data_IF_855196983642
#
_entry.id   IF_855196983642
#
_cell.length_a   1.000
_cell.length_b   1.000
_cell.length_c   1.000
_cell.angle_alpha   90.00
_cell.angle_beta   90.00
_cell.angle_gamma   90.00
#
_symmetry.space_group_name_H-M   'P 1'
#
loop_
_entity.id
_entity.type
_entity.pdbx_description
1 polymer ?
#
# COMPACT_ATOMS: atom_id res chain seq x y z
N UNK A 1 -14.83 -17.00 2.92
CA UNK A 1 -14.12 -17.29 4.07
C UNK A 1 -13.91 -16.81 5.66
N UNK A 2 -14.21 -17.53 6.29
CA UNK A 2 -13.96 -16.72 7.84
C UNK A 2 -12.63 -16.74 8.19
N UNK A 3 -12.29 -15.06 8.13
CA UNK A 3 -10.82 -15.13 9.08
C UNK A 3 -10.74 -15.67 10.27
N UNK A 4 -9.61 -15.39 10.82
CA UNK A 4 -9.42 -15.51 12.23
C UNK A 4 -9.21 -13.97 12.39
N UNK A 5 -9.45 -13.57 13.68
CA UNK A 5 -9.18 -12.21 14.20
C UNK A 5 -8.09 -11.76 14.96
N UNK A 6 -6.64 -11.19 14.80
CA UNK A 6 -5.77 -11.43 15.07
C UNK A 6 -5.27 -9.95 15.81
N UNK A 7 -4.32 -9.64 16.71
CA UNK A 7 -3.89 -8.50 17.58
C UNK A 7 -2.06 -8.67 17.36
N UNK A 8 -1.68 -7.34 16.41
CA UNK A 8 -0.04 -7.50 16.92
C UNK A 8 0.46 -6.12 16.97
N UNK A 9 0.78 -5.98 18.48
CA UNK A 9 0.99 -4.63 19.25
C UNK A 9 -0.16 -3.94 19.29
N UNK A 10 -1.16 -4.55 19.05
CA UNK A 10 -2.31 -3.29 19.45
C UNK A 10 -2.96 -3.27 18.24
N UNK A 11 -2.31 -3.77 16.68
CA UNK A 11 -2.56 -3.21 15.47
C UNK A 11 -3.95 -3.91 14.94
N UNK A 12 -4.96 -3.94 14.73
CA UNK A 12 -6.19 -4.74 14.31
C UNK A 12 -5.59 -5.88 13.22
N UNK A 13 -5.73 -7.23 13.02
CA UNK A 13 -5.33 -8.05 11.96
C UNK A 13 -6.18 -8.89 11.80
N UNK A 14 -6.52 -9.27 10.00
CA UNK A 14 -7.23 -10.16 9.64
C UNK A 14 -5.94 -11.64 9.41
N UNK A 15 -6.69 -12.96 9.66
CA UNK A 15 -5.65 -13.99 9.13
C UNK A 15 -6.89 -14.86 8.58
N UNK A 16 -6.35 -15.23 7.28
CA UNK A 16 -7.37 -15.77 6.21
C UNK A 16 -6.42 -17.38 6.16
N UNK A 17 -7.21 -17.88 5.81
CA UNK A 17 -6.57 -19.69 5.06
C UNK A 17 -6.18 -20.65 6.09
N UNK A 18 -6.31 -22.00 6.14
CA UNK A 18 -5.24 -22.80 6.90
C UNK A 18 -4.09 -22.83 7.21
N UNK A 19 -3.40 -23.03 8.03
CA UNK A 19 -1.95 -22.86 8.49
C UNK A 19 -0.98 -23.33 7.33
N UNK A 20 -0.52 -22.60 6.77
CA UNK A 20 0.90 -22.88 5.83
C UNK A 20 2.02 -22.26 6.22
N UNK A 21 3.00 -22.87 5.27
CA UNK A 21 4.35 -22.19 5.33
C UNK A 21 4.88 -20.86 4.67
N UNK A 22 4.03 -20.17 4.32
CA UNK A 22 3.84 -19.00 3.10
C UNK A 22 3.19 -18.38 3.27
N UNK A 23 3.24 -17.50 3.03
CA UNK A 23 1.86 -15.97 2.87
C UNK A 23 1.92 -14.50 3.10
N UNK A 24 0.97 -14.12 2.42
CA UNK A 24 1.00 -12.62 2.14
C UNK A 24 0.67 -11.68 2.96
N UNK A 25 1.32 -10.98 3.40
CA UNK A 25 1.28 -9.30 3.88
C UNK A 25 0.29 -8.70 3.13
N UNK A 26 -0.93 -8.18 3.06
CA UNK A 26 -1.78 -7.56 2.46
C UNK A 26 -2.12 -6.05 3.39
N UNK A 27 -1.43 -4.79 2.41
CA UNK A 27 -1.53 -3.46 2.94
C UNK A 27 -2.50 -3.04 2.08
N UNK A 28 -3.71 -2.31 2.65
CA UNK A 28 -4.98 -1.43 2.05
C UNK A 28 -4.42 -0.20 1.42
N UNK A 29 -4.89 0.72 0.49
CA UNK A 29 -4.69 1.75 0.14
C UNK A 29 -5.37 3.01 1.21
N UNK A 30 -5.72 4.48 1.13
CA UNK A 30 -5.98 5.49 1.67
C UNK A 30 -7.56 4.92 1.59
N UNK A 31 -8.06 5.23 2.59
CA UNK A 31 -9.93 4.69 2.83
C UNK A 31 -9.96 3.33 3.05
N UNK A 32 -9.12 2.70 2.79
CA UNK A 32 -9.67 1.15 2.64
C UNK A 32 -9.27 0.54 4.29
N UNK A 33 -9.53 -0.64 4.59
CA UNK A 33 -9.32 -1.40 5.43
C UNK A 33 -9.02 -3.34 5.64
N UNK A 34 -8.57 -3.45 6.53
CA UNK A 34 -8.22 -4.95 6.48
C UNK A 34 -8.90 -6.01 5.74
N UNK A 35 -10.37 -5.80 5.78
CA UNK A 35 -11.14 -6.70 5.03
C UNK A 35 -11.38 -6.82 3.84
N UNK A 36 -10.39 -5.89 2.45
CA UNK A 36 -9.94 -5.96 1.83
C UNK A 36 -9.49 -7.03 0.90
N UNK A 37 -8.26 -7.22 1.63
CA UNK A 37 -7.70 -8.72 1.37
C UNK A 37 -8.42 -10.25 1.79
N UNK A 38 -9.49 -10.30 1.60
CA UNK A 38 -10.71 -11.58 1.74
C UNK A 38 -10.48 -11.65 0.05
N UNK A 39 -10.52 -10.52 -0.93
CA UNK A 39 -10.54 -11.20 -2.35
C UNK A 39 -9.11 -12.01 -2.91
N UNK A 40 -8.11 -11.30 -2.28
CA UNK A 40 -6.66 -11.78 -2.52
C UNK A 40 -6.38 -13.50 -1.82
N UNK A 41 -7.16 -13.66 -0.54
CA UNK A 41 -7.47 -14.37 0.08
C UNK A 41 -8.45 -15.58 -0.61
N UNK A 42 -9.12 -15.23 -1.18
CA UNK A 42 -9.74 -16.54 -2.14
C UNK A 42 -9.04 -16.72 -3.43
N UNK A 43 -7.88 -16.56 -3.63
CA UNK A 43 -7.21 -16.81 -4.90
C UNK A 43 -6.26 -17.09 -4.85
N UNK A 44 -5.63 -17.21 -3.44
CA UNK A 44 -4.10 -17.65 -2.90
C UNK A 44 -4.35 -19.08 -1.56
N UNK A 45 -5.28 -18.52 -1.29
CA UNK A 45 -5.68 -19.77 -0.02
C UNK A 45 -5.50 -21.00 -0.44
N UNK A 46 -6.34 -21.31 -1.85
CA UNK A 46 -6.78 -22.72 -2.39
C UNK A 46 -5.34 -22.88 -3.04
N UNK A 47 -4.39 -21.91 -3.20
CA UNK A 47 -2.56 -22.55 -3.37
C UNK A 47 -2.07 -22.77 -2.22
N UNK A 48 -2.37 -22.65 -1.22
CA UNK A 48 -1.53 -23.19 -0.40
C UNK A 48 -0.87 -22.30 0.46
N UNK A 49 -1.64 -20.69 1.03
CA UNK A 49 -1.45 -19.22 1.18
C UNK A 49 -2.08 -18.87 2.06
N UNK A 50 -1.23 -18.54 3.34
CA UNK A 50 -2.42 -17.41 3.94
C UNK A 50 -2.15 -16.18 3.94
N UNK A 51 -3.23 -15.37 4.26
CA UNK A 51 -3.05 -13.77 4.10
C UNK A 51 -3.62 -13.04 5.34
N UNK A 52 -2.12 -12.17 6.23
CA UNK A 52 -2.70 -11.11 6.96
C UNK A 52 -2.81 -9.91 6.32
N UNK A 53 -3.58 -9.87 7.07
CA UNK A 53 -4.27 -7.99 6.79
C UNK A 53 -3.92 -7.23 7.96
N UNK A 54 -3.64 -6.01 7.65
CA UNK A 54 -4.04 -5.45 9.45
C UNK A 54 -4.58 -3.70 8.50
N UNK A 55 -5.14 -3.19 9.50
CA UNK A 55 -5.78 -1.70 9.61
C UNK A 55 -4.90 -0.96 9.55
N UNK A 56 -4.48 0.13 8.61
CA UNK A 56 -3.26 1.03 8.81
C UNK A 56 -3.90 2.72 9.96
N UNK A 57 -2.81 3.48 10.57
CA UNK A 57 -3.36 4.28 11.57
C UNK A 57 -4.69 5.08 10.69
N UNK A 58 -5.45 5.33 11.89
CA UNK A 58 -6.45 5.81 11.28
C UNK A 58 -7.52 5.27 10.68
N UNK A 59 -7.52 3.88 10.26
CA UNK A 59 -8.68 3.27 9.43
C UNK A 59 -9.33 1.86 9.70
N UNK A 60 -9.93 0.80 8.99
CA UNK A 60 -11.04 0.51 10.00
C UNK A 60 -11.07 0.45 11.30
N UNK A 61 -10.64 -0.10 12.39
CA UNK A 61 -11.12 -0.91 14.00
C UNK A 61 -9.69 0.56 14.54
N UNK A 62 -9.16 1.63 14.07
CA UNK A 62 -8.34 2.52 14.16
C UNK A 62 -8.86 3.71 14.02
N UNK A 63 -10.25 3.87 13.12
CA UNK A 63 -10.61 5.18 13.22
C UNK A 63 -11.03 5.83 14.45
N UNK A 64 -11.37 7.35 14.64
CA UNK A 64 -11.36 7.74 16.11
C UNK A 64 -10.25 7.70 17.01
N UNK A 65 -9.34 6.83 16.81
CA UNK A 65 -8.31 6.66 18.41
C UNK A 65 -7.19 7.66 18.18
N UNK A 66 -7.62 8.70 17.28
CA UNK A 66 -6.48 9.86 17.34
C UNK A 66 -5.34 10.22 16.47
N UNK A 67 -5.29 8.78 15.73
CA UNK A 67 -3.89 8.69 14.75
C UNK A 67 -4.00 9.28 13.77
N UNK A 68 -3.31 9.61 12.98
CA UNK A 68 -2.81 10.22 11.87
C UNK A 68 -2.27 9.03 10.47
N UNK A 69 -2.45 8.89 9.84
CA UNK A 69 -1.76 8.34 8.90
C UNK A 69 -0.31 9.18 8.17
N UNK A 70 0.47 8.87 9.05
CA UNK A 70 2.05 9.44 8.80
C UNK A 70 2.97 8.21 8.79
N UNK A 71 3.92 8.47 8.09
CA UNK A 71 5.58 7.38 7.75
C UNK A 71 5.40 7.00 9.17
N UNK A 72 5.28 7.87 10.30
CA UNK A 72 6.80 7.62 11.47
C UNK A 72 5.88 6.48 12.23
N UNK A 73 4.22 6.82 11.93
CA UNK A 73 3.18 5.70 12.53
C UNK A 73 3.03 4.42 12.11
N UNK A 74 3.00 5.02 10.61
CA UNK A 74 2.49 3.75 9.68
C UNK A 74 3.53 2.60 9.54
N UNK A 75 4.99 3.35 9.10
CA UNK A 75 6.22 2.42 9.01
C UNK A 75 6.25 1.13 10.25
N UNK A 76 6.83 1.92 11.26
CA UNK A 76 7.19 0.91 12.48
C UNK A 76 5.45 -0.47 12.21
N UNK A 77 4.38 0.19 12.44
CA UNK A 77 3.34 -0.71 12.28
C UNK A 77 3.37 -1.55 11.24
N UNK A 78 4.05 -1.70 10.22
CA UNK A 78 4.33 -2.52 8.79
C UNK A 78 4.80 -3.29 9.33
N UNK A 79 6.13 -2.48 9.90
CA UNK A 79 7.75 -3.47 9.84
C UNK A 79 6.94 -4.50 11.52
N UNK A 80 6.49 -4.17 12.29
CA UNK A 80 5.58 -5.43 13.23
C UNK A 80 5.41 -6.00 12.32
N UNK A 81 4.30 -5.85 11.62
CA UNK A 81 3.71 -7.07 10.72
C UNK A 81 4.10 -7.90 10.47
N UNK A 82 5.12 -6.63 9.45
CA UNK A 82 6.22 -7.95 8.49
C UNK A 82 7.07 -9.47 9.67
N UNK A 83 7.53 -8.57 10.92
CA UNK A 83 8.57 -9.14 11.57
C UNK A 83 7.35 -10.92 12.29
N UNK A 84 6.10 -9.91 12.43
CA UNK A 84 4.93 -11.16 13.28
C UNK A 84 4.81 -12.59 11.49
N UNK A 85 4.89 -11.87 10.53
CA UNK A 85 4.59 -12.93 9.83
C UNK A 85 6.07 -13.79 9.01
N UNK A 86 7.09 -12.94 8.93
CA UNK A 86 8.59 -14.01 9.12
C UNK A 86 8.76 -15.01 10.52
N UNK A 87 7.92 -14.56 11.80
CA UNK A 87 7.73 -15.52 12.64
C UNK A 87 7.00 -16.94 12.39
N UNK A 88 6.16 -16.90 11.16
CA UNK A 88 5.28 -17.92 10.90
C UNK A 88 5.34 -18.69 9.71
N UNK A 89 5.80 -18.21 8.58
CA UNK A 89 6.55 -18.23 7.13
C UNK A 89 7.70 -18.74 6.65
N UNK A 90 8.07 -19.33 6.24
CA UNK A 90 8.93 -19.82 5.54
C UNK A 90 9.38 -18.38 4.80
N UNK A 91 8.45 -18.07 4.17
CA UNK A 91 8.00 -17.24 2.94
C UNK A 91 6.96 -16.40 2.94
N UNK A 92 7.41 -15.03 2.85
CA UNK A 92 6.23 -13.89 3.16
C UNK A 92 6.43 -13.31 1.74
N UNK A 93 5.61 -12.81 0.84
CA UNK A 93 5.10 -12.40 -0.28
C UNK A 93 4.25 -10.87 0.24
N UNK A 94 4.25 -10.28 -0.20
CA UNK A 94 3.61 -8.96 -0.08
C UNK A 94 2.42 -8.68 -1.53
N UNK A 95 1.49 -7.85 -0.73
CA UNK A 95 0.39 -7.14 -1.58
C UNK A 95 0.07 -5.71 -1.11
N UNK A 96 0.25 -4.96 -1.92
CA UNK A 96 -0.10 -3.82 -1.28
C UNK A 96 -0.67 -2.72 -2.52
N UNK A 97 -1.72 -1.90 -1.96
CA UNK A 97 -2.15 -0.96 -2.79
C UNK A 97 -1.78 0.42 -2.36
N UNK A 98 -1.28 1.48 -3.45
CA UNK A 98 -1.45 2.96 -3.07
C UNK A 98 -0.65 3.38 -2.06
N UNK A 99 -0.98 4.08 -1.14
CA UNK A 99 -0.08 4.46 -0.09
C UNK A 99 0.30 2.86 0.72
N UNK A 100 -0.35 1.73 0.74
CA UNK A 100 0.21 0.65 1.43
C UNK A 100 1.32 0.37 1.11
N UNK A 101 1.50 0.23 -0.16
CA UNK A 101 2.56 0.06 -1.19
C UNK A 101 4.16 1.31 -1.06
N UNK A 102 3.82 1.90 -0.52
CA UNK A 102 5.15 3.24 -0.20
C UNK A 102 5.10 3.06 1.39
N UNK A 103 4.25 2.29 2.18
CA UNK A 103 4.82 2.37 3.10
C UNK A 103 5.62 0.88 3.66
N UNK A 104 5.03 -0.13 2.45
CA UNK A 104 5.91 -1.47 2.48
C UNK A 104 7.20 -1.38 2.04
N UNK A 105 7.14 -0.45 1.32
CA UNK A 105 8.75 0.11 0.82
C UNK A 105 9.78 0.49 1.49
N UNK A 106 9.06 1.03 2.74
CA UNK A 106 9.98 1.63 3.87
C UNK A 106 10.42 1.03 5.01
N UNK A 107 9.63 -0.19 5.43
CA UNK A 107 9.14 -0.97 6.10
C UNK A 107 9.99 -2.31 6.37
N UNK A 108 9.47 -2.87 4.69
CA UNK A 108 9.93 -4.13 4.44
C UNK A 108 11.07 -4.72 3.38
N UNK A 109 12.26 -5.04 4.44
CA UNK A 109 13.22 -5.45 3.79
C UNK A 109 13.32 -6.41 2.38
N UNK A 110 13.00 -7.55 2.08
CA UNK A 110 13.03 -8.99 2.08
C UNK A 110 11.55 -9.67 1.87
N UNK A 111 10.89 -9.31 0.82
CA UNK A 111 9.70 -9.99 0.14
C UNK A 111 9.99 -11.42 -0.74
N UNK A 112 9.38 -12.29 -0.44
CA UNK A 112 9.61 -13.00 -1.73
C UNK A 112 9.25 -12.93 -2.91
N UNK A 113 7.94 -12.30 -2.98
CA UNK A 113 7.33 -11.64 -4.39
C UNK A 113 6.32 -10.69 -3.52
N UNK A 114 6.51 -9.35 -4.43
CA UNK A 114 5.97 -7.93 -4.23
C UNK A 114 4.36 -7.99 -5.50
N UNK A 115 3.30 -7.70 -5.14
CA UNK A 115 2.40 -7.31 -5.74
C UNK A 115 1.79 -6.21 -5.57
N UNK A 116 1.53 -4.94 -6.20
CA UNK A 116 1.38 -3.62 -6.20
C UNK A 116 0.64 -2.97 -6.74
N UNK A 117 -0.55 -2.75 -6.59
CA UNK A 117 -1.92 -2.17 -7.14
C UNK A 117 -1.28 -0.12 -7.29
N UNK A 118 -1.77 0.14 -8.36
CA UNK A 118 -1.69 1.48 -8.30
C UNK A 118 -0.29 1.70 -7.18
N UNK A 119 0.45 1.99 -6.99
CA UNK A 119 1.56 1.96 -5.74
C UNK A 119 1.82 3.47 -5.98
N UNK A 120 1.81 4.62 -4.89
CA UNK A 120 2.86 5.40 -4.51
C UNK A 120 4.19 5.33 -4.83
N UNK A 121 4.92 6.22 -6.01
CA UNK A 121 6.19 5.58 -5.85
C UNK A 121 6.93 6.35 -5.91
N UNK A 122 6.33 8.03 -5.88
CA UNK A 122 6.89 9.12 -5.20
C UNK A 122 5.89 10.00 -4.39
N UNK A 123 5.85 9.61 -3.01
CA UNK A 123 5.33 10.32 -2.35
C UNK A 123 5.75 12.15 -2.15
N UNK A 124 6.86 12.85 -2.58
CA UNK A 124 7.35 13.66 -2.74
C UNK A 124 6.24 14.84 -3.74
N UNK A 125 6.53 14.02 -5.02
CA UNK A 125 5.95 14.48 -6.50
C UNK A 125 4.30 14.34 -5.94
N UNK A 126 4.02 13.39 -5.67
CA UNK A 126 2.34 13.38 -4.81
C UNK A 126 2.10 14.85 -3.86
N UNK A 127 2.46 15.13 -2.96
CA UNK A 127 2.53 15.83 -1.82
C UNK A 127 2.47 17.27 -2.99
N UNK A 128 3.78 17.60 -3.86
CA UNK A 128 3.84 18.69 -4.59
C UNK A 128 2.62 18.89 -5.46
N UNK A 129 2.05 17.93 -6.16
CA UNK A 129 1.31 17.63 -6.52
C UNK A 129 -0.65 18.02 -6.08
N UNK A 130 -0.47 17.46 -4.56
CA UNK A 130 -1.72 18.56 -4.05
C UNK A 130 -1.31 19.37 -3.31
N UNK A 131 -0.40 20.20 -3.23
CA UNK A 131 -0.34 21.67 -3.42
C UNK A 131 -0.67 22.28 -4.08
N UNK A 132 -0.52 21.87 -5.52
CA UNK A 132 -0.75 22.54 -6.63
C UNK A 132 -2.31 22.49 -6.35
N UNK A 133 -3.36 21.71 -6.67
CA UNK A 133 -4.30 21.58 -6.26
C UNK A 133 -5.06 22.39 -5.12
N UNK A 134 -4.26 22.30 -4.40
CA UNK A 134 -4.46 23.57 -3.43
C UNK A 134 -4.24 24.55 -3.61
N UNK A 135 -3.41 25.15 -4.14
CA UNK A 135 -2.78 26.52 -4.27
C UNK A 135 -2.16 26.70 -3.39
N UNK A 136 -1.41 25.88 -2.90
CA UNK A 136 -0.67 26.13 -1.36
C UNK A 136 0.90 26.44 -1.97
N UNK A 137 2.17 26.91 -1.92
CA UNK A 137 3.09 27.41 -1.87
C UNK A 137 3.87 26.49 -0.63
N UNK A 138 4.83 25.88 -1.32
CA UNK A 138 5.71 25.55 0.16
C UNK A 138 6.17 26.42 1.03
N UNK A 139 6.61 27.84 0.88
CA UNK A 139 6.92 28.94 2.00
C UNK A 139 5.30 29.15 2.88
N UNK A 140 4.15 29.20 2.35
CA UNK A 140 2.87 29.26 3.27
C UNK A 140 2.80 27.89 3.62
N UNK A 141 3.32 26.60 3.31
CA UNK A 141 3.17 25.44 4.04
C UNK A 141 3.86 25.16 5.27
N UNK A 142 5.37 25.61 4.59
CA UNK A 142 6.21 25.70 6.27
C UNK A 142 6.04 26.53 7.15
N UNK A 143 5.74 27.64 6.42
CA UNK A 143 4.87 29.05 7.93
C UNK A 143 3.62 27.98 8.46
N UNK A 144 2.83 27.52 8.21
CA UNK A 144 1.50 27.26 8.77
C UNK A 144 1.92 25.85 9.07
N UNK A 145 2.76 25.12 9.38
CA UNK A 145 3.09 23.26 9.26
C UNK A 145 2.20 22.52 8.48
N UNK A 146 0.81 22.63 9.05
CA UNK A 146 -0.01 21.94 8.41
C UNK A 146 -1.50 22.62 7.66
N UNK A 147 -2.02 22.31 6.45
CA UNK A 147 -3.00 22.87 5.96
C UNK A 147 -3.94 22.33 5.06
N UNK A 148 -5.38 21.99 5.88
CA UNK A 148 -6.49 21.38 5.30
C UNK A 148 -6.78 21.63 3.93
N UNK A 149 -6.83 20.94 3.21
CA UNK A 149 -7.42 21.12 1.55
C UNK A 149 -8.69 20.53 1.21
N UNK A 150 -9.38 21.13 0.65
CA UNK A 150 -10.64 20.81 -0.09
C UNK A 150 -10.71 19.52 0.03
N UNK A 151 -9.51 18.33 -0.77
CA UNK A 151 -10.21 16.94 -1.03
C UNK A 151 -9.81 16.09 0.22
N UNK A 152 -9.81 16.74 1.37
CA UNK A 152 -10.07 16.20 2.40
C UNK A 152 -9.27 15.68 3.55
N UNK A 153 -7.86 16.16 2.83
CA UNK A 153 -6.63 15.35 3.38
C UNK A 153 -5.67 16.83 3.86
N UNK A 154 -5.33 16.86 4.84
CA UNK A 154 -3.96 17.62 5.26
C UNK A 154 -2.58 17.61 4.37
N UNK A 155 -2.24 18.89 4.35
CA UNK A 155 -0.84 18.79 3.85
C UNK A 155 -0.30 18.96 4.93
N UNK A 156 1.12 18.64 5.08
CA UNK A 156 1.80 18.80 6.00
C UNK A 156 3.22 18.83 5.72
N UNK A 157 3.84 19.84 6.23
CA UNK A 157 5.10 20.40 6.13
C UNK A 157 6.37 19.33 6.23
N UNK A 158 5.71 18.97 7.65
CA UNK A 158 6.38 17.46 8.63
C UNK A 158 6.93 16.77 7.50
N UNK A 159 5.45 16.22 6.78
CA UNK A 159 5.58 14.96 6.22
C UNK A 159 6.15 15.48 4.75
N UNK A 160 6.42 16.76 4.44
CA UNK A 160 6.99 16.93 2.75
C UNK A 160 8.33 16.59 3.24
N UNK A 161 9.12 16.98 4.58
CA UNK A 161 10.20 16.61 5.06
C UNK A 161 11.35 15.63 5.46
N UNK A 162 10.24 15.16 5.69
CA UNK A 162 10.49 13.36 5.95
C UNK A 162 10.45 12.29 4.98
N UNK A 163 9.85 12.92 3.87
CA UNK A 163 9.57 11.83 2.67
C UNK A 163 10.92 12.51 1.47
N UNK A 164 11.46 13.73 2.32
CA UNK A 164 12.52 14.10 1.19
C UNK A 164 13.77 13.43 1.71
N UNK A 165 13.53 13.14 2.80
CA UNK A 165 14.96 12.31 3.98
C UNK A 165 15.18 11.31 3.80
N UNK A 166 13.56 10.53 3.41
CA UNK A 166 13.42 8.71 3.27
C UNK A 166 12.98 8.24 2.07
N UNK A 167 12.95 8.68 0.77
CA UNK A 167 13.43 7.80 -0.40
C UNK A 167 12.65 6.58 -0.32
N UNK A 168 11.83 6.09 -1.10
CA UNK A 168 11.83 4.46 -1.01
C UNK A 168 12.72 3.61 -1.71
N UNK A 169 12.56 2.08 -1.27
CA UNK A 169 13.79 1.44 -1.98
C UNK A 169 13.05 0.42 -2.73
N UNK A 170 13.68 -0.01 -3.63
CA UNK A 170 13.25 -1.69 -4.45
C UNK A 170 13.35 -2.80 -3.69
N UNK A 171 13.11 -3.77 -3.71
CA UNK A 171 13.25 -5.12 -3.50
C UNK A 171 14.24 -6.00 -4.63
N UNK A 172 15.33 -6.62 -4.47
CA UNK A 172 16.00 -7.49 -4.85
C UNK A 172 15.28 -8.87 -4.94
N UNK A 173 13.32 -8.70 -5.21
CA UNK A 173 12.64 -9.68 -5.61
C UNK A 173 11.76 -9.80 -6.50
N UNK A 174 10.90 -10.57 -7.55
CA UNK A 174 10.52 -10.27 -8.04
C UNK A 174 9.29 -9.53 -7.84
N UNK A 175 9.09 -7.95 -8.46
CA UNK A 175 8.00 -7.41 -8.22
C UNK A 175 7.07 -7.55 -9.86
N UNK A 176 6.22 -6.99 -8.95
CA UNK A 176 4.51 -6.80 -10.23
C UNK A 176 3.90 -6.02 -9.71
N UNK A 177 3.46 -4.79 -10.83
CA UNK A 177 2.70 -3.40 -10.82
C UNK A 177 1.22 -3.66 -11.37
N UNK A 178 0.21 -3.35 -10.98
CA UNK A 178 -0.81 -3.54 -12.28
C UNK A 178 -1.33 -2.00 -11.78
N UNK A 179 -1.28 -1.41 -12.74
CA UNK A 179 -1.29 0.06 -13.03
C UNK A 179 -2.53 0.73 -13.87
N UNK A 180 -3.58 1.48 -13.43
CA UNK A 180 -4.51 1.85 -14.02
C UNK A 180 -4.42 3.08 -15.50
N UNK A 181 -3.94 3.39 -16.77
CA UNK A 181 -4.25 4.12 -17.37
C UNK A 181 -4.56 5.74 -16.76
N UNK A 182 -5.26 5.57 -15.83
CA UNK A 182 -6.23 6.80 -15.94
C UNK A 182 -5.76 7.23 -14.23
N UNK A 183 -4.91 6.73 -14.07
CA UNK A 183 -4.47 6.94 -12.59
C UNK A 183 -4.02 7.95 -12.91
N UNK A 184 -4.58 9.51 -11.68
CA UNK A 184 -4.17 10.60 -11.43
C UNK A 184 -3.24 10.84 -10.06
N UNK A 185 -3.05 9.63 -9.56
CA UNK A 185 -1.87 10.03 -8.14
C UNK A 185 -1.05 9.61 -8.53
N UNK A 186 -0.70 8.55 -8.95
CA UNK A 186 1.05 8.45 -9.87
C UNK A 186 1.31 8.34 -11.44
N UNK A 187 1.59 9.54 -11.79
CA UNK A 187 2.23 10.14 -13.02
C UNK A 187 2.49 8.65 -13.60
N UNK A 188 2.30 8.28 -15.06
CA UNK A 188 2.68 6.74 -15.55
C UNK A 188 4.27 7.12 -15.66
N UNK A 189 4.92 7.96 -16.14
CA UNK A 189 6.23 8.09 -16.17
C UNK A 189 6.52 7.74 -15.12
N UNK A 190 6.89 8.32 -14.10
CA UNK A 190 6.80 7.78 -12.40
C UNK A 190 6.84 6.07 -12.33
N UNK A 191 6.11 5.42 -12.99
CA UNK A 191 5.61 4.11 -13.08
C UNK A 191 6.80 3.10 -13.92
N UNK A 192 6.74 4.04 -14.82
CA UNK A 192 7.23 3.24 -16.18
C UNK A 192 9.38 3.73 -15.60
N UNK A 193 9.64 4.58 -15.22
CA UNK A 193 10.83 4.81 -14.58
C UNK A 193 11.31 3.85 -13.64
N UNK A 194 10.49 3.85 -12.50
CA UNK A 194 10.50 2.65 -11.15
C UNK A 194 10.94 1.39 -12.18
N UNK A 195 10.17 0.88 -13.11
CA UNK A 195 10.09 -0.31 -13.58
C UNK A 195 11.56 -0.70 -14.73
N UNK A 196 11.63 0.54 -14.93
CA UNK A 196 12.91 0.36 -15.68
C UNK A 196 14.38 0.39 -14.86
N UNK A 197 14.56 1.23 -14.00
CA UNK A 197 15.23 0.95 -12.71
C UNK A 197 15.43 -0.34 -11.99
N UNK A 198 14.27 -0.93 -11.61
CA UNK A 198 14.34 -1.87 -10.83
C UNK A 198 14.12 -3.45 -11.49
N UNK A 199 13.58 -3.24 -12.37
CA UNK A 199 13.05 -4.75 -13.55
C UNK A 199 11.95 -4.99 -13.06
N UNK A 200 11.06 -3.97 -13.10
CA UNK A 200 9.59 -4.45 -12.20
C UNK A 200 9.22 -5.10 -13.42
N UNK A 201 7.81 -5.83 -13.50
CA UNK A 201 6.86 -6.49 -14.27
C UNK A 201 5.64 -5.41 -13.84
N UNK A 202 5.33 -4.41 -15.07
CA UNK A 202 4.23 -3.62 -15.32
C UNK A 202 3.23 -4.44 -16.31
N UNK A 203 1.69 -4.28 -15.17
CA UNK A 203 0.28 -4.49 -16.56
C UNK A 203 -0.18 -3.15 -15.99
N UNK A 204 -0.71 -2.59 -17.53
CA UNK A 204 -1.72 -1.95 -17.26
C UNK A 204 -2.94 -1.84 -18.09
N UNK A 205 -3.96 -1.64 -17.02
CA UNK A 205 -5.33 -1.50 -17.12
C UNK A 205 -5.79 -0.54 -18.02
N UNK A 206 -6.08 -0.28 -19.16
CA UNK A 206 -6.84 0.85 -20.18
C UNK A 206 -7.79 1.17 -19.59
N UNK A 207 -8.40 2.07 -19.48
CA UNK A 207 -9.60 2.76 -18.53
C UNK A 207 -9.64 2.51 -17.10
N UNK A 208 -8.73 1.75 -16.25
CA UNK A 208 -8.33 2.00 -14.71
C UNK A 208 -8.06 3.18 -14.69
N UNK A 209 -8.41 3.50 -13.02
CA UNK A 209 -8.24 4.25 -12.31
C UNK A 209 -7.37 4.30 -11.34
N UNK A 210 -7.22 5.18 -10.33
CA UNK A 210 -5.85 4.85 -9.39
C UNK A 210 -6.83 3.54 -8.24
N UNK A 211 -8.06 4.14 -8.49
CA UNK A 211 -8.65 2.90 -7.21
C UNK A 211 -9.76 2.16 -8.35
N UNK A 212 -9.14 0.85 -7.90
CA UNK A 212 -10.02 -0.04 -8.80
C UNK A 212 -11.31 -0.23 -8.13
N UNK A 213 -12.46 -0.16 -8.82
CA UNK A 213 -13.66 -0.21 -8.07
C UNK A 213 -15.13 -0.64 -8.57
N UNK A 214 -14.83 -0.40 -10.16
CA UNK A 214 -16.21 -1.09 -10.89
C UNK A 214 -15.81 -2.33 -10.91
N UNK A 215 -16.75 -3.24 -11.27
CA UNK A 215 -17.15 -4.63 -11.56
C UNK A 215 -15.88 -5.04 -12.53
N UNK A 216 -15.88 -4.80 -13.87
CA UNK A 216 -14.56 -4.71 -14.87
C UNK A 216 -13.34 -4.81 -14.22
N UNK A 217 -13.19 -3.10 -13.71
CA UNK A 217 -11.46 -3.29 -12.72
C UNK A 217 -11.32 -4.21 -11.67
N UNK A 218 -11.99 -4.79 -10.82
CA UNK A 218 -12.04 -5.55 -10.43
C UNK A 218 -12.10 -7.42 -10.72
N UNK A 219 -12.77 -7.28 -11.84
CA UNK A 219 -12.80 -8.86 -12.31
C UNK A 219 -10.98 -8.72 -13.36
N UNK A 220 -10.70 -7.71 -13.57
CA UNK A 220 -9.25 -7.30 -14.61
C UNK A 220 -8.35 -7.58 -13.15
N UNK A 221 -8.55 -7.27 -11.69
CA UNK A 221 -7.52 -7.18 -10.80
C UNK A 221 -7.26 -8.40 -10.31
N UNK A 222 -8.62 -9.36 -10.11
CA UNK A 222 -8.73 -10.49 -10.11
C UNK A 222 -8.27 -11.52 -10.95
N UNK A 223 -7.89 -11.52 -12.07
CA UNK A 223 -7.52 -12.18 -13.14
C UNK A 223 -5.92 -12.18 -12.97
N UNK A 224 -5.57 -10.81 -12.87
CA UNK A 224 -3.99 -10.61 -12.95
C UNK A 224 -3.60 -11.10 -11.58
N UNK A 225 -4.34 -11.23 -10.42
CA UNK A 225 -3.62 -11.64 -9.21
C UNK A 225 -3.81 -13.39 -9.23
N UNK A 226 -4.88 -14.09 -10.21
CA UNK A 226 -4.37 -15.46 -10.21
C UNK A 226 -3.75 -16.28 -11.31
N UNK A 227 -2.92 -14.85 -12.07
CA UNK A 227 -1.91 -15.20 -13.17
C UNK A 227 -0.58 -14.94 -12.58
N UNK A 228 -0.61 -13.81 -11.20
CA UNK A 228 0.94 -13.50 -11.21
C UNK A 228 1.17 -14.01 -9.12
N UNK A 229 0.60 -14.89 -9.15
CA UNK A 229 0.37 -15.91 -7.80
C UNK A 229 1.07 -16.86 -7.93
#
# INVERSE_FOLDING_TARGET
MRPERVQIGGIPALLYGAPADRGYLFLHGQMGRKEEAEALAQVVCPKGYQVLSIDLPAHGERQGRGEKLTPWVAVPDVRASWEWTECRWRAVSLRANSIGAYFAMLAVDRPAHALLVSPILDMEGLILTMMGWAGVSEEELRERGEIAASFGQALSWEYLCWVREHPVHSWNCPVRILYGSEDNMTPRRTVEEYVRRHGARLTVLEGGEHWFHTPEQLSALREWEEREV
#
